data_IF_680555495214
#
_entry.id   IF_680555495214
#
_cell.length_a   1.000
_cell.length_b   1.000
_cell.length_c   1.000
_cell.angle_alpha   90.00
_cell.angle_beta   90.00
_cell.angle_gamma   90.00
#
_symmetry.space_group_name_H-M   'P 1'
#
loop_
_entity.id
_entity.type
_entity.pdbx_description
1 polymer ?
#
# COMPACT_ATOMS: atom_id res chain seq x y z
N UNK A 1 -6.17 -0.84 -14.78
CA UNK A 1 -6.07 0.16 -14.01
C UNK A 1 -7.60 -0.03 -12.96
N UNK A 2 -6.81 -0.63 -11.46
CA UNK A 2 -8.15 -0.15 -10.63
C UNK A 2 -8.98 1.23 -10.39
N UNK A 3 -10.07 1.44 -10.08
CA UNK A 3 -10.41 2.74 -9.96
C UNK A 3 -9.71 3.18 -8.80
N UNK A 4 -9.28 4.78 -8.58
CA UNK A 4 -8.72 4.80 -7.76
C UNK A 4 -9.12 5.16 -6.31
N UNK A 5 -10.40 5.03 -6.72
CA UNK A 5 -10.94 4.68 -4.46
C UNK A 5 -11.34 3.79 -3.77
N UNK A 6 -10.86 2.64 -4.96
CA UNK A 6 -10.40 1.12 -4.59
C UNK A 6 -9.12 1.01 -3.83
N UNK A 7 -8.17 2.06 -4.71
CA UNK A 7 -6.47 1.72 -4.54
C UNK A 7 -6.41 1.62 -2.38
N UNK A 8 -5.42 0.94 -1.75
CA UNK A 8 -5.09 0.58 -0.49
C UNK A 8 -4.35 1.96 -0.46
N UNK A 9 -3.80 2.70 -1.00
CA UNK A 9 -2.87 3.89 -1.15
C UNK A 9 -3.72 4.72 -0.62
N UNK A 10 -4.79 5.21 -1.57
CA UNK A 10 -5.84 6.13 -0.90
C UNK A 10 -6.01 5.94 0.51
N UNK A 11 -6.44 4.75 1.27
CA UNK A 11 -6.94 4.68 2.49
C UNK A 11 -5.69 4.70 3.17
N UNK A 12 -4.47 4.45 2.71
CA UNK A 12 -2.85 4.42 3.99
C UNK A 12 -3.41 6.46 3.90
N UNK A 13 -2.82 7.35 3.09
CA UNK A 13 -2.86 8.42 3.10
C UNK A 13 -4.11 9.10 4.09
N UNK A 14 -5.27 8.31 4.02
CA UNK A 14 -6.20 8.86 4.53
C UNK A 14 -5.98 8.69 5.84
N UNK A 15 -6.00 7.61 6.20
CA UNK A 15 -5.86 7.07 7.45
C UNK A 15 -4.26 7.70 8.23
N UNK A 16 -3.10 8.26 7.38
CA UNK A 16 -2.30 8.38 8.41
C UNK A 16 -2.52 10.47 8.29
N UNK A 17 -2.76 10.80 7.57
CA UNK A 17 -3.00 12.33 7.53
C UNK A 17 -4.61 12.56 8.16
N UNK A 18 -5.40 11.68 8.44
CA UNK A 18 -6.62 12.40 8.35
C UNK A 18 -7.53 12.57 6.87
N UNK A 19 -6.75 12.54 6.18
CA UNK A 19 -6.89 13.97 5.15
C UNK A 19 -7.47 12.93 3.57
N UNK A 20 -8.59 13.36 2.88
CA UNK A 20 -8.73 13.15 1.44
C UNK A 20 -7.32 13.52 0.94
N UNK A 21 -7.02 13.39 -0.49
CA UNK A 21 -6.46 14.16 -1.10
C UNK A 21 -6.94 15.89 -1.39
N UNK A 22 -6.13 16.82 -1.66
CA UNK A 22 -6.17 17.73 -1.50
C UNK A 22 -6.83 18.03 -2.97
N UNK A 23 -6.79 17.45 -3.82
CA UNK A 23 -7.67 17.90 -5.05
C UNK A 23 -8.66 17.51 -5.51
N UNK A 24 -9.26 16.78 -4.27
CA UNK A 24 -10.66 16.18 -4.19
C UNK A 24 -11.57 16.57 -3.10
N UNK A 25 -11.13 18.33 -2.85
CA UNK A 25 -11.85 18.73 -1.28
C UNK A 25 -12.21 19.59 -2.46
N UNK A 26 -14.12 20.05 -1.87
CA UNK A 26 -14.27 21.23 -2.25
C UNK A 26 -14.08 22.30 -1.73
N UNK A 27 -13.90 22.54 -0.52
CA UNK A 27 -14.08 23.70 0.52
C UNK A 27 -12.63 23.59 0.97
N UNK A 28 -11.99 24.41 1.39
CA UNK A 28 -10.89 24.81 2.47
C UNK A 28 -10.78 23.68 3.66
N UNK A 29 -11.78 23.05 4.43
CA UNK A 29 -11.90 22.15 5.31
C UNK A 29 -12.41 20.51 5.11
N UNK A 30 -12.76 20.10 4.10
CA UNK A 30 -13.84 19.30 3.72
C UNK A 30 -12.57 17.62 4.16
N UNK A 31 -11.28 17.94 3.70
CA UNK A 31 -10.22 17.01 3.72
C UNK A 31 -10.13 16.41 5.40
N UNK A 32 -10.39 17.42 6.35
CA UNK A 32 -9.62 16.96 7.89
C UNK A 32 -10.49 16.19 8.41
N UNK A 33 -10.31 14.90 9.06
CA UNK A 33 -11.38 14.12 9.76
C UNK A 33 -11.10 14.43 11.10
N UNK A 34 -11.39 15.00 12.16
CA UNK A 34 -10.74 14.83 13.70
C UNK A 34 -11.29 13.87 14.21
N UNK A 35 -10.43 13.17 15.65
CA UNK A 35 -9.48 13.87 15.81
C UNK A 35 -8.23 13.49 15.33
N UNK A 36 -6.81 14.60 15.41
CA UNK A 36 -5.91 14.41 14.63
C UNK A 36 -4.97 13.82 15.48
N UNK A 37 -5.00 12.86 16.88
CA UNK A 37 -4.84 12.25 17.65
C UNK A 37 -5.10 10.49 17.12
N UNK A 38 -6.43 10.56 15.79
CA UNK A 38 -6.09 9.33 15.54
C UNK A 38 -6.08 9.14 14.28
N UNK A 39 -4.79 9.48 13.62
CA UNK A 39 -3.69 9.32 12.65
C UNK A 39 -3.09 8.05 13.06
N UNK A 40 -3.29 6.95 12.06
CA UNK A 40 -2.05 5.83 12.45
C UNK A 40 -0.92 6.44 11.71
N UNK A 41 -0.23 5.51 12.13
CA UNK A 41 1.19 5.49 11.67
C UNK A 41 1.19 4.35 10.31
N UNK A 42 2.72 4.44 9.13
CA UNK A 42 2.12 3.92 8.35
C UNK A 42 2.54 2.30 8.00
N UNK A 43 3.39 2.07 8.70
CA UNK A 43 3.79 0.39 9.56
C UNK A 43 1.93 -0.15 10.03
N UNK A 44 1.46 0.81 10.63
CA UNK A 44 0.20 -0.04 10.95
C UNK A 44 -0.68 -0.20 10.15
N UNK A 45 -0.79 0.75 9.07
CA UNK A 45 -1.64 0.68 7.99
C UNK A 45 -0.98 -0.15 6.83
N UNK A 46 0.32 -0.50 6.47
CA UNK A 46 0.49 -1.93 5.64
C UNK A 46 0.61 -2.75 6.69
N UNK A 47 0.62 -3.36 8.24
CA UNK A 47 0.07 -4.25 8.51
C UNK A 47 -1.52 -4.44 8.56
N UNK A 48 -2.51 -3.22 8.24
CA UNK A 48 -3.65 -3.16 8.26
C UNK A 48 -4.13 -3.85 6.46
N UNK A 49 -3.44 -3.36 6.04
CA UNK A 49 -3.54 -3.52 4.23
C UNK A 49 -2.77 -5.40 3.80
N UNK A 50 -2.27 -5.51 5.29
CA UNK A 50 -1.62 -6.74 4.59
C UNK A 50 -1.92 -8.27 5.53
N UNK A 51 -1.41 -8.39 6.58
CA UNK A 51 -1.15 -9.20 7.54
C UNK A 51 -2.40 -9.60 8.76
N UNK A 52 -2.89 -8.48 8.95
CA UNK A 52 -3.91 -8.07 9.76
C UNK A 52 -5.57 -7.92 8.94
N UNK A 53 -5.30 -8.27 7.73
CA UNK A 53 -6.37 -8.39 6.78
C UNK A 53 -6.24 -10.13 6.61
N UNK A 54 -5.26 -10.68 6.15
CA UNK A 54 -5.01 -12.14 6.10
C UNK A 54 -5.78 -12.69 7.40
N UNK A 55 -5.48 -12.65 8.94
CA UNK A 55 -5.93 -13.01 9.99
C UNK A 55 -7.21 -12.75 10.20
N UNK A 56 -8.17 -11.55 9.68
CA UNK A 56 -9.29 -12.00 9.78
C UNK A 56 -10.00 -12.63 9.02
N UNK A 57 -9.24 -13.13 7.90
CA UNK A 57 -9.89 -13.97 6.70
C UNK A 57 -9.09 -15.52 6.91
N UNK A 58 -8.79 -15.86 7.89
CA UNK A 58 -8.04 -17.29 8.41
C UNK A 58 -6.86 -17.35 7.36
N UNK A 59 -6.40 -16.51 6.64
CA UNK A 59 -5.42 -16.95 5.58
C UNK A 59 -4.04 -16.64 6.17
N UNK A 60 -3.59 -16.08 6.56
CA UNK A 60 -2.43 -15.57 8.15
C UNK A 60 -1.44 -16.86 8.04
N UNK A 61 -1.28 -18.17 7.47
CA UNK A 61 -0.51 -18.82 7.46
C UNK A 61 -0.36 -19.04 5.68
N UNK A 62 -0.76 -18.46 4.34
CA UNK A 62 -0.74 -18.61 3.36
C UNK A 62 -1.01 -17.27 2.53
N UNK A 63 -1.17 -16.16 3.24
CA UNK A 63 -0.72 -14.93 2.82
C UNK A 63 -0.81 -13.86 3.83
N UNK A 64 -0.29 -12.38 3.50
CA UNK A 64 0.00 -10.97 4.20
C UNK A 64 0.93 -10.79 4.88
N UNK A 65 2.23 -11.95 4.51
CA UNK A 65 3.50 -11.49 4.60
C UNK A 65 4.86 -12.06 3.79
N UNK A 66 5.99 -11.83 4.02
CA UNK A 66 6.65 -12.05 3.02
C UNK A 66 7.69 -12.73 4.11
N UNK A 67 7.55 -14.09 3.93
CA UNK A 67 7.78 -14.89 4.76
C UNK A 67 8.18 -16.67 3.48
N UNK A 68 8.88 -17.70 4.42
CA UNK A 68 9.25 -18.84 3.65
C UNK A 68 7.70 -19.66 3.69
N UNK A 69 7.30 -20.20 2.65
CA UNK A 69 6.06 -21.18 2.73
C UNK A 69 5.15 -20.55 2.88
N UNK A 70 5.11 -19.33 2.52
CA UNK A 70 3.26 -18.49 1.85
C UNK A 70 3.67 -18.33 0.10
N UNK A 71 2.47 -17.97 -0.19
CA UNK A 71 2.18 -17.80 -1.34
C UNK A 71 2.94 -17.06 -1.94
N UNK A 72 3.65 -16.38 -3.12
CA UNK A 72 4.39 -15.79 -3.41
C UNK A 72 3.74 -14.37 -4.00
N UNK A 73 2.65 -13.99 -3.40
CA UNK A 73 1.64 -12.71 -3.65
C UNK A 73 2.33 -11.72 -2.92
N UNK A 74 2.85 -10.42 -4.29
CA UNK A 74 4.02 -9.21 -3.39
C UNK A 74 3.72 -8.29 -4.71
N UNK A 75 3.83 -7.58 -4.34
CA UNK A 75 4.08 -6.30 -5.27
C UNK A 75 5.31 -5.23 -4.94
N UNK A 76 5.87 -4.76 -5.99
CA UNK A 76 7.24 -3.84 -5.96
C UNK A 76 6.90 -2.71 -6.43
N UNK A 77 7.52 -1.85 -5.12
CA UNK A 77 7.14 -0.22 -5.61
C UNK A 77 8.39 0.95 -5.65
N UNK A 78 8.38 1.27 -7.28
CA UNK A 78 9.63 2.09 -7.20
C UNK A 78 9.84 2.79 -6.29
N UNK A 79 8.91 3.86 -5.42
CA UNK A 79 9.09 4.87 -4.57
C UNK A 79 9.01 4.02 -3.36
N UNK A 80 9.73 4.06 -1.99
CA UNK A 80 9.57 3.31 -0.49
C UNK A 80 9.03 4.60 -0.24
N UNK A 81 7.83 3.86 0.07
CA UNK A 81 6.38 4.19 0.30
C UNK A 81 6.22 4.81 1.91
N UNK A 82 7.65 4.77 2.64
CA UNK A 82 7.88 5.67 3.80
C UNK A 82 8.67 6.76 4.10
N UNK A 83 9.00 7.07 2.99
CA UNK A 83 9.85 8.31 2.56
C UNK A 83 9.17 9.12 1.38
N UNK A 84 8.19 8.82 0.84
CA UNK A 84 7.53 9.94 0.01
C UNK A 84 6.91 10.53 0.66
N UNK A 85 6.44 11.82 -0.14
CA UNK A 85 5.31 12.52 0.86
C UNK A 85 4.18 12.28 0.79
N UNK A 86 3.77 12.26 2.43
CA UNK A 86 2.44 11.42 2.72
C UNK A 86 1.18 11.96 2.03
N UNK A 87 0.99 13.20 1.09
CA UNK A 87 0.54 13.78 0.27
C UNK A 87 0.05 13.16 -0.73
N UNK A 88 1.08 12.48 -1.44
CA UNK A 88 1.60 11.88 -2.48
C UNK A 88 1.04 10.09 -2.64
N UNK A 89 0.90 9.64 -1.42
CA UNK A 89 0.93 8.20 -1.19
C UNK A 89 -0.79 7.75 -2.08
N UNK A 90 -2.12 8.34 -1.87
CA UNK A 90 -2.68 8.10 -2.89
C UNK A 90 -2.64 7.68 -4.76
N UNK A 91 -0.96 8.74 -4.98
CA UNK A 91 -0.89 8.12 -6.31
C UNK A 91 0.30 7.20 -6.98
N UNK A 92 0.62 6.18 -5.47
CA UNK A 92 1.21 5.21 -5.84
C UNK A 92 0.52 4.26 -6.86
N UNK A 93 1.65 3.57 -7.87
CA UNK A 93 1.83 3.03 -8.28
C UNK A 93 2.19 1.33 -8.16
N UNK A 94 2.22 0.31 -7.96
CA UNK A 94 3.13 -0.76 -8.26
C UNK A 94 3.54 -0.89 -9.85
N UNK A 95 5.20 -0.65 -9.57
CA UNK A 95 5.61 -1.34 -11.03
C UNK A 95 5.86 -2.80 -11.23
N UNK A 96 5.71 -3.31 -10.50
CA UNK A 96 5.52 -5.14 -10.63
C UNK A 96 4.04 -5.54 -9.60
N UNK A 97 3.65 -6.12 -10.18
CA UNK A 97 2.32 -7.72 -8.92
C UNK A 97 2.47 -8.40 -9.63
N UNK A 98 2.67 -9.28 -8.42
CA UNK A 98 2.48 -10.96 -8.61
C UNK A 98 2.05 -11.69 -7.42
N UNK A 99 1.38 -12.78 -7.89
CA UNK A 99 0.42 -13.64 -7.49
C UNK A 99 1.01 -15.01 -7.55
N UNK A 100 0.97 -15.97 -6.52
CA UNK A 100 1.20 -17.38 -6.87
C UNK A 100 2.49 -16.97 -7.53
N UNK A 101 3.78 -16.35 -7.17
CA UNK A 101 4.94 -16.00 -8.10
C UNK A 101 4.47 -15.95 -9.61
N UNK A 102 3.45 -15.89 -10.39
CA UNK A 102 3.67 -15.58 -11.56
C UNK A 102 3.47 -13.88 -11.71
N UNK A 103 4.02 -13.12 -12.57
CA UNK A 103 3.76 -11.91 -12.78
C UNK A 103 2.19 -11.44 -13.18
N UNK A 104 1.65 -10.70 -12.63
CA UNK A 104 0.27 -10.20 -13.40
C UNK A 104 -0.16 -9.23 -14.06
N UNK A 105 1.19 -8.46 -14.10
CA UNK A 105 1.04 -6.40 -14.06
C UNK A 105 2.57 -6.31 -13.82
N UNK A 106 2.45 -5.42 -14.60
CA UNK A 106 3.95 -4.51 -14.42
C UNK A 106 5.12 -5.42 -14.88
N UNK A 107 6.86 -5.02 -14.82
CA UNK A 107 7.43 -5.27 -14.79
C UNK A 107 8.52 -5.25 -13.64
N UNK A 108 9.03 -6.84 -13.22
CA UNK A 108 10.69 -6.51 -12.71
C UNK A 108 11.66 -6.10 -13.11
N UNK A 109 11.75 -5.45 -11.71
CA UNK A 109 13.18 -4.32 -11.90
C UNK A 109 14.08 -5.84 -12.54
N UNK A 110 14.88 -4.78 -13.89
CA UNK A 110 16.16 -5.96 -14.51
C UNK A 110 16.88 -7.13 -13.22
N UNK A 111 17.02 -7.34 -13.59
CA UNK A 111 18.37 -8.50 -12.33
C UNK A 111 19.40 -7.63 -12.26
N UNK A 112 19.89 -7.31 -11.15
CA UNK A 112 20.89 -6.58 -11.05
C UNK A 112 21.83 -8.05 -10.76
N UNK A 113 22.73 -7.93 -11.93
CA UNK A 113 23.99 -8.88 -11.92
C UNK A 113 24.86 -8.42 -10.55
N UNK A 114 24.67 -8.95 -10.09
CA UNK A 114 25.76 -9.06 -8.60
C UNK A 114 26.47 -10.12 -9.48
N UNK A 115 28.10 -9.47 -9.86
CA UNK A 115 28.68 -10.04 -10.15
C UNK A 115 29.94 -10.73 -9.35
N UNK A 116 30.12 -12.21 -9.56
CA UNK A 116 30.84 -13.10 -9.14
C UNK A 116 31.91 -12.72 -7.96
#
# INVERSE_FOLDING_TARGET
MLPTYISPYLGMQTGHLRQNPKVWWETDNDGIRPPASERLELEQLVQGYTINGARQLRLDEQLGSIEAGKLADFLVLERNLFEIDPFHIWTLEPSAVLMEGELIQGALPPEVVTGP
#
